data_IF_773254020127
#
_entry.id   IF_773254020127
#
_cell.length_a   1.000
_cell.length_b   1.000
_cell.length_c   1.000
_cell.angle_alpha   90.00
_cell.angle_beta   90.00
_cell.angle_gamma   90.00
#
_symmetry.space_group_name_H-M   'P 1'
#
loop_
_entity.id
_entity.type
_entity.pdbx_description
1 polymer ?
#
# COMPACT_ATOMS: atom_id res chain seq x y z
N UNK A 1 0.92 17.13 -9.48
CA UNK A 1 0.73 15.25 -9.75
C UNK A 1 2.45 14.83 -9.49
N UNK A 2 2.42 14.04 -8.26
CA UNK A 2 3.63 13.91 -8.09
C UNK A 2 4.34 13.01 -9.37
N UNK A 3 5.24 12.62 -9.94
CA UNK A 3 5.87 12.25 -10.83
C UNK A 3 6.44 10.94 -10.29
N UNK A 4 5.85 9.64 -10.76
CA UNK A 4 6.46 8.55 -10.31
C UNK A 4 7.11 7.70 -11.91
N UNK A 5 8.40 6.57 -11.58
CA UNK A 5 8.94 6.07 -12.67
C UNK A 5 8.21 4.82 -12.62
N UNK A 6 8.03 4.36 -11.48
CA UNK A 6 7.79 2.70 -10.55
C UNK A 6 6.62 3.07 -10.51
N UNK A 7 5.45 1.81 -10.84
CA UNK A 7 4.30 1.45 -10.23
C UNK A 7 3.79 -0.10 -9.67
N UNK A 8 3.37 -0.26 -8.55
CA UNK A 8 2.86 -1.91 -8.24
C UNK A 8 1.66 -1.60 -8.19
N UNK A 9 0.58 -2.35 -8.63
CA UNK A 9 -0.76 -2.43 -7.68
C UNK A 9 -1.14 -3.99 -7.08
N UNK A 10 -1.43 -3.58 -6.27
CA UNK A 10 -1.65 -4.62 -4.98
C UNK A 10 -3.45 -4.84 -5.00
N UNK A 11 -3.78 -6.44 -5.31
CA UNK A 11 -5.47 -6.15 -5.28
C UNK A 11 -5.73 -6.81 -3.60
N UNK A 12 -6.05 -5.67 -3.09
CA UNK A 12 -7.23 -6.36 -2.07
C UNK A 12 -8.69 -6.86 -1.97
N UNK A 13 -8.77 -7.54 -1.22
CA UNK A 13 -9.82 -8.69 -1.06
C UNK A 13 -10.32 -8.70 0.50
N UNK A 14 -11.54 -7.86 0.82
CA UNK A 14 -11.92 -8.17 2.19
C UNK A 14 -13.40 -9.28 2.26
N UNK A 15 -13.05 -9.97 3.66
CA UNK A 15 -14.07 -11.06 3.61
C UNK A 15 -14.55 -10.93 5.26
N UNK A 16 -15.93 -11.48 5.59
CA UNK A 16 -16.13 -11.28 6.79
C UNK A 16 -15.70 -12.46 7.36
N UNK A 17 -15.50 -12.50 9.15
CA UNK A 17 -15.08 -13.98 9.55
C UNK A 17 -15.00 -13.58 10.60
N UNK A 18 -15.30 -15.13 11.71
CA UNK A 18 -15.66 -15.26 12.89
C UNK A 18 -15.18 -14.10 13.60
N UNK A 19 -13.35 -13.73 13.35
CA UNK A 19 -12.82 -13.04 14.20
C UNK A 19 -13.23 -11.01 13.70
N UNK A 20 -13.86 -11.01 12.63
CA UNK A 20 -14.13 -9.65 11.92
C UNK A 20 -13.85 -9.87 10.95
N UNK A 21 -13.11 -9.32 10.16
CA UNK A 21 -12.73 -8.85 8.49
C UNK A 21 -11.42 -9.71 8.26
N UNK A 22 -11.35 -10.67 7.74
CA UNK A 22 -10.01 -11.28 6.91
C UNK A 22 -9.28 -9.96 5.62
N UNK A 23 -8.23 -9.66 6.02
CA UNK A 23 -7.54 -8.89 4.52
C UNK A 23 -7.00 -10.03 4.03
N UNK A 24 -7.25 -10.28 2.41
CA UNK A 24 -5.89 -10.90 1.47
C UNK A 24 -5.48 -10.26 0.19
N UNK A 25 -4.24 -10.61 -0.32
CA UNK A 25 -3.56 -9.85 -1.10
C UNK A 25 -3.20 -10.25 -2.20
N UNK A 26 -3.06 -9.90 -3.50
CA UNK A 26 -2.50 -10.11 -4.31
C UNK A 26 -2.00 -9.40 -5.49
N UNK A 27 -1.35 -9.94 -6.81
CA UNK A 27 -1.11 -8.57 -7.94
C UNK A 27 -2.24 -8.55 -8.55
N UNK A 28 -2.52 -7.49 -9.02
CA UNK A 28 -3.86 -6.90 -9.72
C UNK A 28 -3.06 -7.51 -11.57
N UNK A 29 -3.89 -8.50 -11.78
CA UNK A 29 -3.54 -9.46 -12.57
C UNK A 29 -3.29 -9.02 -14.09
N UNK A 30 -3.50 -7.88 -14.59
CA UNK A 30 -3.53 -6.96 -15.40
C UNK A 30 -2.14 -6.36 -15.54
N UNK A 31 -1.54 -6.15 -14.64
CA UNK A 31 -0.12 -5.08 -14.40
C UNK A 31 1.14 -5.84 -14.75
N UNK A 32 1.89 -5.82 -15.30
CA UNK A 32 3.71 -6.49 -14.99
C UNK A 32 4.36 -5.65 -14.06
N UNK A 33 4.78 -5.76 -13.05
CA UNK A 33 5.40 -4.94 -12.13
C UNK A 33 6.97 -4.62 -12.50
N UNK A 34 7.56 -3.66 -12.16
CA UNK A 34 8.55 -3.73 -12.83
C UNK A 34 9.72 -4.89 -11.86
N UNK A 35 10.87 -4.91 -12.78
CA UNK A 35 11.87 -6.03 -12.24
C UNK A 35 12.04 -6.24 -10.65
N UNK A 36 11.96 -7.15 -10.06
CA UNK A 36 12.14 -7.73 -8.69
C UNK A 36 11.21 -7.25 -8.06
N UNK A 37 10.78 -6.23 -7.68
CA UNK A 37 9.24 -6.13 -7.37
C UNK A 37 8.85 -7.39 -7.04
N UNK A 38 8.31 -7.43 -5.61
CA UNK A 38 7.48 -8.78 -4.99
C UNK A 38 6.44 -8.57 -3.98
N UNK A 39 5.39 -9.24 -4.29
CA UNK A 39 4.45 -9.41 -3.34
C UNK A 39 4.51 -10.45 -2.42
N UNK A 40 4.84 -9.98 -0.99
CA UNK A 40 5.09 -10.26 0.26
C UNK A 40 4.12 -10.98 1.07
N UNK A 41 4.04 -11.51 2.01
CA UNK A 41 3.06 -12.03 2.91
C UNK A 41 2.27 -10.50 3.24
N UNK A 42 1.11 -10.73 3.81
CA UNK A 42 0.36 -9.54 4.46
C UNK A 42 0.19 -8.08 3.88
N UNK A 43 -0.05 -8.30 2.36
CA UNK A 43 0.21 -7.15 1.46
C UNK A 43 1.47 -6.55 1.56
N UNK A 44 2.44 -7.20 2.01
CA UNK A 44 3.97 -6.14 1.62
C UNK A 44 4.29 -5.89 0.16
N UNK A 45 4.95 -4.77 -0.14
CA UNK A 45 5.61 -4.92 -1.26
C UNK A 45 7.03 -4.63 -1.05
N UNK A 46 8.32 -5.49 -1.97
CA UNK A 46 9.76 -5.21 -1.80
C UNK A 46 9.73 -4.79 -3.19
N UNK A 47 10.34 -3.69 -2.79
CA UNK A 47 11.21 -2.73 -4.17
C UNK A 47 12.83 -2.90 -4.51
N UNK A 48 12.71 -2.78 -5.99
CA UNK A 48 14.69 -2.59 -5.91
C UNK A 48 15.02 -1.26 -5.35
N UNK A 49 16.10 -1.15 -4.26
CA UNK A 49 16.39 -0.27 -4.00
C UNK A 49 17.60 1.05 -5.32
N UNK A 50 17.14 2.12 -4.77
CA UNK A 50 18.12 3.44 -5.86
C UNK A 50 17.23 3.32 -6.70
N UNK A 51 16.13 3.09 -7.21
CA UNK A 51 15.28 3.06 -8.26
C UNK A 51 14.93 4.29 -9.05
N UNK A 52 14.43 5.39 -7.94
CA UNK A 52 13.76 6.33 -8.28
C UNK A 52 12.54 6.36 -7.35
N UNK A 53 11.84 7.14 -7.74
CA UNK A 53 10.50 7.38 -7.35
C UNK A 53 8.88 6.29 -7.11
N UNK A 54 8.48 5.87 -6.45
CA UNK A 54 7.18 4.80 -6.79
C UNK A 54 6.27 5.26 -5.88
N UNK A 55 5.27 4.07 -6.95
CA UNK A 55 3.73 4.55 -6.81
C UNK A 55 3.95 2.95 -6.57
N UNK A 56 3.26 2.67 -4.86
CA UNK A 56 2.20 1.40 -4.85
C UNK A 56 0.76 1.60 -4.84
N UNK A 57 0.19 1.02 -5.07
CA UNK A 57 -1.30 1.11 -4.94
C UNK A 57 -1.88 0.54 -4.85
N UNK A 58 -2.83 -0.07 -3.34
CA UNK A 58 -3.66 -0.81 -3.11
C UNK A 58 -4.88 -0.68 -3.56
N UNK A 59 -5.98 -1.82 -4.36
CA UNK A 59 -7.23 -1.83 -5.17
C UNK A 59 -7.91 -2.27 -4.56
N UNK A 60 -9.01 -2.64 -4.26
CA UNK A 60 -10.32 -2.97 -3.64
C UNK A 60 -11.15 -2.45 -4.81
N UNK A 61 -11.70 -4.30 -5.59
CA UNK A 61 -13.18 -3.86 -6.50
C UNK A 61 -14.01 -4.41 -6.06
N UNK A 62 -15.07 -4.18 -5.13
CA UNK A 62 -16.13 -4.50 -4.41
C UNK A 62 -17.22 -3.16 -4.56
N UNK A 63 -18.69 -3.45 -4.73
CA UNK A 63 -19.33 -2.89 -4.03
C UNK A 63 -19.86 -2.57 -2.69
N UNK A 64 -18.55 -3.54 -1.78
CA UNK A 64 -18.95 -3.33 -0.26
C UNK A 64 -17.98 -2.71 0.97
N UNK A 65 -16.96 -2.75 -0.13
CA UNK A 65 -15.86 -1.98 0.71
C UNK A 65 -15.05 -0.71 0.36
N UNK A 66 -14.97 0.11 0.83
CA UNK A 66 -14.05 1.24 -0.12
C UNK A 66 -13.07 1.86 1.22
N UNK A 67 -11.70 1.54 0.51
CA UNK A 67 -10.90 2.32 1.09
C UNK A 67 -11.19 4.02 1.43
N UNK A 68 -10.29 4.60 2.33
CA UNK A 68 -10.54 6.50 2.55
C UNK A 68 -9.56 7.11 3.31
N UNK A 69 -8.65 5.87 3.36
CA UNK A 69 -7.66 6.63 4.55
C UNK A 69 -6.62 5.17 4.76
N UNK A 70 -5.51 5.82 5.44
CA UNK A 70 -3.98 4.62 5.46
C UNK A 70 -3.69 5.27 6.91
N UNK A 71 -3.25 4.46 7.89
CA UNK A 71 -2.38 5.40 9.19
C UNK A 71 -0.64 5.27 8.80
N UNK A 72 0.23 5.53 8.18
CA UNK A 72 0.99 5.75 8.18
C UNK A 72 1.70 5.70 10.32
N UNK A 73 1.97 4.07 9.85
CA UNK A 73 3.06 3.32 11.02
C UNK A 73 4.70 3.61 10.61
N UNK A 74 5.41 4.88 10.74
CA UNK A 74 6.13 5.11 10.78
C UNK A 74 6.53 5.00 11.58
N UNK A 75 7.49 3.84 11.95
CA UNK A 75 8.47 3.23 13.23
C UNK A 75 9.50 4.30 13.31
N UNK A 76 9.73 4.74 14.38
CA UNK A 76 10.86 6.23 14.73
C UNK A 76 12.38 6.01 13.83
N UNK A 77 12.24 4.68 13.11
CA UNK A 77 12.85 4.65 12.15
C UNK A 77 13.27 5.54 11.39
N UNK A 78 12.60 6.64 10.83
CA UNK A 78 13.02 7.66 10.06
C UNK A 78 13.80 8.17 10.71
N UNK A 79 13.15 9.15 12.32
CA UNK A 79 14.00 9.66 13.16
C UNK A 79 15.75 9.16 13.46
N UNK A 80 15.65 8.22 13.38
CA UNK A 80 16.88 7.68 13.41
C UNK A 80 17.97 7.36 12.27
N UNK A 81 17.47 7.26 11.36
CA UNK A 81 18.50 6.85 10.20
C UNK A 81 17.87 5.07 9.46
N UNK A 82 16.76 4.38 10.03
CA UNK A 82 16.59 3.32 9.72
C UNK A 82 15.64 2.78 9.14
N UNK A 83 15.23 3.74 7.89
CA UNK A 83 14.39 3.46 7.11
C UNK A 83 15.65 3.45 5.55
N UNK A 84 14.65 2.46 4.76
CA UNK A 84 15.37 2.18 3.42
C UNK A 84 15.09 3.09 2.72
N UNK A 85 14.23 4.11 2.66
CA UNK A 85 13.50 4.89 1.64
C UNK A 85 13.98 6.39 2.10
N UNK A 86 14.19 7.26 1.30
CA UNK A 86 14.47 9.07 1.72
C UNK A 86 13.43 9.77 2.12
N UNK A 87 12.20 9.23 1.82
CA UNK A 87 11.00 10.00 1.72
C UNK A 87 9.58 9.49 1.26
N UNK A 88 8.48 9.65 1.94
CA UNK A 88 7.25 9.57 1.84
C UNK A 88 6.56 10.95 1.14
N UNK A 89 6.64 10.47 -0.20
CA UNK A 89 6.11 11.96 -0.88
C UNK A 89 4.49 12.43 -0.66
N UNK A 90 3.94 11.57 -0.81
CA UNK A 90 2.58 11.67 -0.70
C UNK A 90 1.66 10.65 -0.07
N UNK A 91 0.27 10.49 -0.06
CA UNK A 91 -0.53 9.57 0.23
C UNK A 91 -1.96 10.32 -0.86
N UNK A 92 -2.64 9.20 -1.77
CA UNK A 92 -3.71 9.74 -2.10
C UNK A 92 -5.08 8.45 -2.45
N UNK A 93 -6.15 8.61 -1.86
CA UNK A 93 -7.27 8.27 -2.42
C UNK A 93 -8.36 8.37 -2.97
N UNK A 94 -8.73 7.24 -3.76
CA UNK A 94 -9.36 7.28 -4.67
C UNK A 94 -10.77 6.22 -4.02
N UNK A 95 -11.43 6.98 -3.30
CA UNK A 95 -12.46 6.25 -2.70
C UNK A 95 -13.88 5.54 -3.40
N UNK A 96 -13.35 6.07 -4.99
CA UNK A 96 -14.47 5.38 -5.80
C UNK A 96 -15.94 6.30 -5.66
N UNK A 97 -16.52 5.70 -6.89
CA UNK A 97 -17.93 6.49 -6.75
C UNK A 97 -18.92 5.70 -5.42
N UNK A 98 -19.66 6.82 -4.08
CA UNK A 98 -20.41 6.22 -3.45
C UNK A 98 -21.77 5.57 -3.84
N UNK A 99 -22.14 6.19 -5.11
CA UNK A 99 -23.07 6.06 -5.70
C UNK A 99 -23.41 4.55 -6.85
N UNK A 100 -22.61 4.02 -6.68
CA UNK A 100 -22.13 2.49 -7.08
C UNK A 100 -21.77 2.62 -8.49
N UNK A 101 -21.47 3.52 -9.62
CA UNK A 101 -20.99 3.57 -10.77
C UNK A 101 -19.91 3.12 -10.55
N UNK A 102 -18.88 2.87 -9.78
CA UNK A 102 -17.46 3.02 -9.90
C UNK A 102 -17.28 1.70 -8.47
N UNK A 103 -16.93 0.38 -8.53
CA UNK A 103 -16.85 -0.64 -7.48
C UNK A 103 -15.49 -0.12 -7.02
N UNK A 104 -14.47 0.45 -7.90
CA UNK A 104 -13.45 0.77 -7.71
C UNK A 104 -12.57 1.20 -6.94
N UNK A 105 -11.75 1.38 -5.65
CA UNK A 105 -11.52 2.11 -5.12
C UNK A 105 -10.03 2.00 -4.74
N UNK A 106 -9.08 3.24 -4.48
CA UNK A 106 -7.66 2.70 -4.57
C UNK A 106 -7.49 3.50 -3.34
N UNK A 107 -5.76 2.96 -2.98
CA UNK A 107 -5.36 3.86 -1.85
C UNK A 107 -3.47 3.69 -2.20
N UNK A 108 -3.09 4.80 -2.52
CA UNK A 108 -1.49 4.89 -3.63
C UNK A 108 -1.09 5.69 -2.32
N UNK A 109 0.58 4.73 -2.59
CA UNK A 109 1.51 5.14 -1.24
C UNK A 109 2.43 5.41 -2.31
N UNK A 110 3.19 7.06 -2.11
CA UNK A 110 4.05 7.81 -3.17
C UNK A 110 5.14 7.57 -2.10
N UNK A 111 6.73 7.48 -2.42
CA UNK A 111 7.90 7.22 -2.64
C UNK A 111 8.93 7.53 -3.08
N UNK A 112 9.97 7.94 -2.27
CA UNK A 112 11.35 8.10 -2.97
C UNK A 112 12.15 6.78 -2.61
N UNK A 113 12.96 6.22 -3.27
CA UNK A 113 13.86 5.13 -3.01
C UNK A 113 14.95 5.67 -4.14
N UNK A 114 15.83 6.83 -3.97
CA UNK A 114 17.16 7.29 -4.24
C UNK A 114 18.46 7.09 -3.50
N UNK A 115 18.29 6.39 -2.33
CA UNK A 115 19.14 6.46 -1.58
C UNK A 115 19.87 5.20 -2.11
N UNK A 116 21.60 4.52 -1.99
CA UNK A 116 21.95 3.63 -2.30
C UNK A 116 21.97 2.92 -0.66
N UNK A 117 21.78 1.50 -0.88
CA UNK A 117 21.62 0.18 0.13
C UNK A 117 22.76 0.23 0.60
N UNK A 118 23.45 1.09 1.48
CA UNK A 118 25.08 0.63 1.44
C UNK A 118 25.33 0.54 3.11
N UNK A 119 24.28 -0.11 3.83
CA UNK A 119 23.96 -0.72 4.87
C UNK A 119 22.08 -0.68 4.57
N UNK A 120 21.78 -2.12 4.25
CA UNK A 120 19.97 -2.07 4.39
C UNK A 120 19.75 -2.25 6.00
N UNK A 121 18.49 -1.46 5.90
CA UNK A 121 17.98 -1.29 7.17
C UNK A 121 16.17 -1.91 7.21
N UNK A 122 16.42 -2.92 8.65
CA UNK A 122 15.59 -3.79 8.56
C UNK A 122 13.86 -3.11 8.26
N UNK A 123 13.60 -1.68 8.48
CA UNK A 123 12.80 -1.17 8.53
C UNK A 123 11.93 -0.32 7.22
N UNK A 124 10.92 -0.89 7.00
CA UNK A 124 10.12 -0.18 5.74
C UNK A 124 9.21 1.02 6.06
N UNK A 125 8.45 1.06 4.99
CA UNK A 125 6.94 1.98 5.56
C UNK A 125 5.92 1.11 6.03
N UNK A 126 5.67 1.32 6.85
CA UNK A 126 4.60 0.29 8.18
C UNK A 126 3.41 1.10 7.67
N UNK A 127 1.90 0.23 7.38
CA UNK A 127 0.81 1.25 7.61
C UNK A 127 -0.36 0.58 7.81
N UNK A 128 -1.27 1.15 8.08
CA UNK A 128 -2.88 0.45 8.08
C UNK A 128 -3.55 1.01 6.93
N UNK A 129 -4.16 0.15 6.85
CA UNK A 129 -5.51 0.68 5.33
C UNK A 129 -6.35 0.48 5.84
N UNK A 130 -7.47 1.67 6.08
CA UNK A 130 -8.65 1.98 6.72
C UNK A 130 -10.32 1.87 5.45
N UNK A 131 -10.88 1.32 5.48
CA UNK A 131 -11.91 0.84 4.47
C UNK A 131 -12.88 0.57 5.71
N UNK A 132 -14.08 1.47 4.69
CA UNK A 132 -15.48 1.51 5.74
C UNK A 132 -16.10 0.55 4.34
N UNK A 133 -17.08 -0.22 5.28
CA UNK A 133 -18.35 -0.59 4.82
C UNK A 133 -19.41 0.34 4.18
N UNK A 134 -19.94 0.64 3.07
CA UNK A 134 -20.42 0.88 1.68
C UNK A 134 -21.70 1.35 2.38
N UNK A 135 -22.57 0.77 3.22
CA UNK A 135 -23.93 0.62 3.66
C UNK A 135 -24.14 1.04 5.31
N UNK A 136 -23.00 0.33 6.21
CA UNK A 136 -22.73 0.86 7.27
C UNK A 136 -22.25 1.59 7.79
N UNK A 137 -21.48 2.09 6.84
CA UNK A 137 -19.63 2.98 7.34
C UNK A 137 -19.25 3.05 8.70
N UNK A 138 -19.36 1.80 8.34
CA UNK A 138 -18.39 1.06 9.81
C UNK A 138 -17.10 0.77 9.51
N UNK A 139 -16.36 1.26 9.71
CA UNK A 139 -14.66 1.74 9.94
C UNK A 139 -13.80 0.22 10.02
N UNK A 140 -13.46 -0.24 9.14
CA UNK A 140 -12.07 -1.62 9.17
C UNK A 140 -10.91 -1.35 8.84
N UNK A 141 -10.15 -2.13 9.67
CA UNK A 141 -8.31 -1.66 9.45
C UNK A 141 -7.60 -2.96 8.93
N UNK A 142 -6.85 -2.78 8.31
CA UNK A 142 -5.66 -4.07 7.86
C UNK A 142 -5.26 -4.34 9.03
N UNK A 143 -4.65 -5.68 8.66
CA UNK A 143 -2.92 -6.09 10.04
C UNK A 143 -1.77 -5.87 9.30
N UNK A 144 -1.22 -4.59 8.85
CA UNK A 144 -0.08 -3.39 8.84
C UNK A 144 0.50 -4.35 7.45
N UNK A 145 -0.11 -3.97 6.59
CA UNK A 145 0.90 -4.01 5.27
C UNK A 145 2.08 -3.23 5.00
N UNK A 146 3.22 -3.18 4.66
CA UNK A 146 4.31 -2.88 4.50
C UNK A 146 5.04 -2.76 2.99
N UNK A 147 5.58 -0.97 3.09
CA UNK A 147 6.86 -1.59 1.75
C UNK A 147 7.84 -1.28 2.09
N UNK A 148 8.84 -2.24 1.51
CA UNK A 148 10.30 -2.83 1.84
C UNK A 148 11.33 -2.33 0.81
N UNK A 149 12.29 -2.60 0.96
CA UNK A 149 13.32 -2.42 -0.24
C UNK A 149 13.73 -3.99 -0.34
N UNK A 150 14.27 -4.51 -1.37
CA UNK A 150 14.98 -5.68 -1.34
C UNK A 150 16.45 -5.74 -0.66
N UNK A 151 16.47 -6.58 0.02
CA UNK A 151 18.44 -7.17 0.55
C UNK A 151 18.72 -7.74 -0.56
#
# INVERSE_FOLDING_TARGET
MIAVTNQATVRVDIQPSDEGYQWSYSKWNEETWPENAKLGPHGSVTVPANDGPWEVIYKIDSSDYQLFSALINTNPAAATRLSDFDQILGLQFDAGNIDGSSTISTASIFFANTLPVTNPHPVGISFELWARLTQTRQVITSSDPQVKNEM
#
